data_IF_853697316100
#
_entry.id   IF_853697316100
#
_cell.length_a   1.000
_cell.length_b   1.000
_cell.length_c   1.000
_cell.angle_alpha   90.00
_cell.angle_beta   90.00
_cell.angle_gamma   90.00
#
_symmetry.space_group_name_H-M   'P 1'
#
loop_
_entity.id
_entity.type
_entity.pdbx_description
1 polymer ?
#
# COMPACT_ATOMS: atom_id res chain seq x y z
N UNK A 1 -41.45 -53.86 5.80
CA UNK A 1 -42.22 -51.88 5.29
C UNK A 1 -40.95 -51.60 5.62
N UNK A 2 -40.65 -51.11 4.41
CA UNK A 2 -39.32 -49.99 4.15
C UNK A 2 -39.99 -48.31 4.12
N UNK A 3 -39.88 -47.47 4.56
CA UNK A 3 -40.65 -46.33 4.27
C UNK A 3 -38.74 -45.44 3.05
N UNK A 4 -39.49 -45.54 2.10
CA UNK A 4 -38.62 -44.22 1.23
C UNK A 4 -39.08 -43.21 1.35
N UNK A 5 -38.00 -42.13 2.45
CA UNK A 5 -38.84 -40.71 1.55
C UNK A 5 -37.39 -40.17 0.87
N UNK A 6 -38.42 -40.00 0.13
CA UNK A 6 -38.08 -38.74 -1.47
C UNK A 6 -37.64 -37.19 -0.26
N UNK A 7 -36.33 -37.04 -0.29
CA UNK A 7 -35.84 -35.33 -0.61
C UNK A 7 -35.89 -34.86 -1.68
N UNK A 8 -36.76 -33.64 -1.98
CA UNK A 8 -36.70 -32.97 -2.99
C UNK A 8 -35.73 -31.65 -2.66
N UNK A 9 -34.76 -31.60 -3.33
CA UNK A 9 -33.87 -30.73 -3.21
C UNK A 9 -34.18 -30.05 -3.76
N UNK A 10 -34.73 -29.00 -3.66
CA UNK A 10 -34.71 -27.50 -4.26
C UNK A 10 -33.80 -26.35 -4.62
N UNK A 11 -33.05 -26.58 -5.46
CA UNK A 11 -32.44 -25.30 -5.94
C UNK A 11 -32.69 -24.34 -6.07
N UNK A 12 -32.13 -23.19 -5.28
CA UNK A 12 -32.64 -21.73 -5.38
C UNK A 12 -31.20 -21.42 -5.85
N UNK A 13 -31.26 -21.13 -6.77
CA UNK A 13 -30.18 -20.28 -7.57
C UNK A 13 -30.53 -19.15 -6.98
N UNK A 14 -29.82 -18.12 -6.28
CA UNK A 14 -29.30 -17.12 -5.64
C UNK A 14 -28.77 -16.24 -7.02
N UNK A 15 -29.49 -15.59 -7.79
CA UNK A 15 -28.65 -14.00 -8.65
C UNK A 15 -28.45 -13.46 -7.73
N UNK A 16 -27.21 -13.50 -6.98
CA UNK A 16 -26.99 -11.94 -6.45
C UNK A 16 -26.36 -10.94 -7.47
N UNK A 17 -27.32 -10.07 -7.75
CA UNK A 17 -27.73 -8.83 -8.66
C UNK A 17 -27.14 -8.03 -7.83
N UNK A 18 -25.71 -7.37 -8.11
CA UNK A 18 -25.05 -6.73 -7.12
C UNK A 18 -25.76 -4.94 -7.51
N UNK A 19 -26.91 -4.80 -6.43
CA UNK A 19 -27.36 -3.60 -6.89
C UNK A 19 -26.81 -2.53 -6.17
N UNK A 20 -26.41 -1.49 -6.69
CA UNK A 20 -25.41 -0.55 -6.41
C UNK A 20 -26.73 0.33 -5.75
N UNK A 21 -26.53 0.85 -4.71
CA UNK A 21 -27.58 1.54 -4.06
C UNK A 21 -26.06 2.89 -3.84
N UNK A 22 -26.33 3.84 -5.08
CA UNK A 22 -25.66 4.71 -5.33
C UNK A 22 -25.88 5.72 -3.38
N UNK A 23 -24.46 5.67 -2.86
CA UNK A 23 -25.02 6.51 -1.26
C UNK A 23 -23.97 7.43 -2.18
N UNK A 24 -24.52 8.61 -1.71
CA UNK A 24 -24.24 9.82 -2.12
C UNK A 24 -22.54 9.94 -1.49
N UNK A 25 -21.87 9.55 -2.26
CA UNK A 25 -20.37 10.29 -1.80
C UNK A 25 -20.00 11.69 -2.55
N UNK A 26 -19.71 12.34 -1.55
CA UNK A 26 -19.75 14.24 -1.85
C UNK A 26 -18.24 13.89 -3.60
N UNK A 27 -18.67 14.81 -4.09
CA UNK A 27 -18.10 14.85 -4.99
C UNK A 27 -16.55 15.44 -4.62
N UNK A 28 -15.47 14.81 -5.19
CA UNK A 28 -14.05 15.13 -5.09
C UNK A 28 -13.60 16.11 -5.62
N UNK A 29 -14.26 16.95 -6.67
CA UNK A 29 -13.94 18.08 -7.31
C UNK A 29 -13.97 19.79 -6.27
N UNK A 30 -15.27 19.53 -5.02
CA UNK A 30 -15.66 20.49 -4.55
C UNK A 30 -14.49 21.24 -3.77
N UNK A 31 -13.47 21.64 -3.77
CA UNK A 31 -12.41 22.54 -2.91
C UNK A 31 -11.37 22.40 -3.32
N UNK A 32 -10.66 21.97 -4.17
CA UNK A 32 -9.06 22.15 -4.60
C UNK A 32 -8.56 23.65 -5.35
N UNK A 33 -8.45 24.33 -4.87
CA UNK A 33 -7.84 25.33 -5.23
C UNK A 33 -6.62 25.31 -6.91
N UNK A 34 -7.13 25.00 -7.58
CA UNK A 34 -5.80 25.76 -8.55
C UNK A 34 -4.85 24.86 -8.77
N UNK A 35 -4.86 23.72 -9.74
CA UNK A 35 -4.16 23.16 -10.68
C UNK A 35 -3.76 23.35 -11.79
N UNK A 36 -3.27 23.79 -12.57
CA UNK A 36 -2.70 24.26 -13.92
C UNK A 36 -3.50 23.14 -15.12
N UNK A 37 -4.50 23.61 -15.40
CA UNK A 37 -5.40 22.96 -16.82
C UNK A 37 -3.90 22.69 -17.61
N UNK A 38 -3.17 21.77 -17.55
CA UNK A 38 -3.15 20.62 -18.63
C UNK A 38 -4.44 20.06 -19.44
N UNK A 39 -4.74 20.58 -20.64
CA UNK A 39 -5.62 19.99 -21.70
C UNK A 39 -5.75 18.57 -21.68
N UNK A 40 -6.42 18.24 -20.85
CA UNK A 40 -7.10 16.69 -21.10
C UNK A 40 -8.54 16.37 -22.06
N UNK A 41 -8.46 16.70 -23.05
CA UNK A 41 -9.29 16.42 -24.40
C UNK A 41 -9.70 15.17 -24.63
N UNK A 42 -10.27 14.74 -23.82
CA UNK A 42 -11.10 12.98 -24.36
C UNK A 42 -10.59 11.87 -23.51
N UNK A 43 -12.38 11.86 -22.24
CA UNK A 43 -12.15 10.62 -21.76
C UNK A 43 -12.84 10.72 -20.67
N UNK A 44 -12.97 12.18 -20.06
CA UNK A 44 -13.57 11.96 -18.91
C UNK A 44 -14.55 11.80 -17.75
N UNK A 45 -15.32 10.69 -18.74
CA UNK A 45 -16.41 10.23 -18.12
C UNK A 45 -16.08 8.54 -17.34
N UNK A 46 -15.03 8.14 -18.49
CA UNK A 46 -14.68 6.59 -18.18
C UNK A 46 -13.65 6.49 -17.12
N UNK A 47 -13.11 7.13 -16.97
CA UNK A 47 -11.70 6.84 -15.90
C UNK A 47 -12.10 7.22 -14.26
N UNK A 48 -13.56 7.44 -13.81
CA UNK A 48 -13.74 7.62 -12.58
C UNK A 48 -13.97 6.33 -11.88
N UNK A 49 -13.79 5.40 -12.06
CA UNK A 49 -14.13 4.51 -11.86
C UNK A 49 -12.89 3.35 -12.23
N UNK A 50 -12.68 2.45 -11.29
CA UNK A 50 -11.52 1.07 -11.99
C UNK A 50 -11.82 0.12 -12.72
N UNK A 51 -10.73 0.21 -13.69
CA UNK A 51 -11.38 -0.81 -14.80
C UNK A 51 -11.66 -2.24 -14.60
N UNK A 52 -11.76 -2.83 -13.11
CA UNK A 52 -11.70 -3.82 -12.53
C UNK A 52 -12.77 -3.55 -11.47
N UNK A 53 -14.48 -3.49 -11.68
CA UNK A 53 -15.39 -3.00 -10.96
C UNK A 53 -15.77 -4.32 -10.32
N UNK A 54 -15.49 -5.59 -11.15
CA UNK A 54 -16.44 -6.91 -10.43
C UNK A 54 -14.99 -8.17 -10.36
N UNK A 55 -14.50 -8.92 -9.58
CA UNK A 55 -13.86 -10.16 -9.91
C UNK A 55 -14.54 -11.15 -10.17
N UNK A 56 -14.27 -12.82 -10.74
CA UNK A 56 -12.64 -12.30 -11.84
C UNK A 56 -13.72 -11.54 -12.99
N UNK A 57 -12.35 -10.27 -13.23
CA UNK A 57 -12.83 -9.37 -14.53
C UNK A 57 -11.87 -10.30 -15.59
N UNK A 58 -12.30 -9.57 -16.64
CA UNK A 58 -12.06 -9.91 -18.11
C UNK A 58 -12.39 -8.77 -19.11
N UNK A 59 -11.24 -7.96 -19.28
CA UNK A 59 -11.40 -7.04 -20.17
C UNK A 59 -10.29 -7.12 -21.95
N UNK A 60 -10.93 -6.99 -22.28
CA UNK A 60 -9.60 -7.24 -23.93
C UNK A 60 -8.50 -6.33 -23.79
N UNK A 61 -8.47 -5.11 -23.20
CA UNK A 61 -7.74 -4.21 -22.66
C UNK A 61 -6.39 -4.86 -21.56
N UNK A 62 -6.77 -5.58 -20.92
CA UNK A 62 -5.64 -6.05 -19.65
C UNK A 62 -5.48 -7.44 -19.64
N UNK A 63 -4.38 -8.20 -19.47
CA UNK A 63 -4.31 -9.74 -18.96
C UNK A 63 -3.57 -10.26 -17.74
N UNK A 64 -4.37 -10.40 -17.07
CA UNK A 64 -4.13 -10.95 -15.58
C UNK A 64 -2.83 -11.73 -15.42
N UNK A 65 -1.70 -11.06 -14.66
CA UNK A 65 -0.58 -11.65 -14.44
C UNK A 65 -0.64 -12.94 -13.49
N UNK A 66 -0.76 -13.65 -13.79
CA UNK A 66 -0.71 -14.99 -12.62
C UNK A 66 0.80 -14.95 -12.01
N UNK A 67 1.36 -14.92 -11.71
CA UNK A 67 2.67 -14.88 -11.15
C UNK A 67 2.76 -13.69 -10.03
N UNK A 68 2.36 -12.04 -10.82
CA UNK A 68 2.37 -11.57 -9.91
C UNK A 68 0.46 -11.26 -9.06
N UNK A 69 0.03 -12.54 -8.96
CA UNK A 69 -1.25 -12.62 -8.43
C UNK A 69 -1.51 -13.85 -7.50
N UNK A 70 -2.28 -13.46 -6.02
CA UNK A 70 -2.59 -14.49 -5.25
C UNK A 70 -3.55 -14.40 -4.32
N UNK A 71 -4.93 -15.55 -4.32
CA UNK A 71 -5.69 -15.51 -4.09
C UNK A 71 -5.67 -15.86 -2.32
N UNK A 72 -4.47 -16.45 -1.87
CA UNK A 72 -4.37 -17.07 -0.71
C UNK A 72 -4.98 -18.25 -0.17
N UNK A 73 -5.86 -19.05 -1.13
CA UNK A 73 -6.63 -20.15 -0.85
C UNK A 73 -5.95 -21.59 0.09
N UNK A 74 -4.47 -21.40 -0.99
CA UNK A 74 -3.81 -22.39 -1.33
C UNK A 74 -2.46 -21.92 -0.37
N UNK A 75 -2.07 -20.83 0.36
CA UNK A 75 -0.96 -20.25 0.84
C UNK A 75 -0.29 -19.26 -0.69
N UNK A 76 0.28 -18.86 -0.71
CA UNK A 76 1.34 -18.26 -1.64
C UNK A 76 2.46 -19.02 -1.94
N UNK A 77 2.82 -19.19 -3.48
CA UNK A 77 3.90 -19.95 -4.53
C UNK A 77 5.19 -19.28 -3.96
N UNK A 78 6.09 -19.73 -3.37
CA UNK A 78 7.23 -19.61 -2.64
C UNK A 78 8.42 -19.52 -4.07
N UNK A 79 7.91 -19.95 -5.05
CA UNK A 79 8.67 -19.66 -6.31
C UNK A 79 8.25 -17.96 -6.94
N UNK A 80 7.40 -17.51 -6.66
CA UNK A 80 7.44 -16.27 -7.06
C UNK A 80 6.88 -14.87 -5.78
N UNK A 81 6.51 -15.43 -4.84
CA UNK A 81 6.49 -14.88 -3.80
C UNK A 81 7.60 -15.14 -2.30
N UNK A 82 7.80 -13.90 -1.51
CA UNK A 82 8.88 -13.97 -0.34
C UNK A 82 8.50 -13.97 0.89
N UNK A 83 8.41 -14.19 2.05
CA UNK A 83 8.35 -13.52 3.33
C UNK A 83 10.04 -13.12 3.96
N UNK A 84 10.05 -12.58 3.77
CA UNK A 84 11.66 -12.28 3.91
C UNK A 84 11.79 -11.84 5.40
N UNK A 85 12.83 -12.07 5.87
CA UNK A 85 13.47 -11.57 7.09
C UNK A 85 14.70 -10.48 6.79
N UNK A 86 13.88 -9.09 7.06
CA UNK A 86 14.86 -8.17 6.91
C UNK A 86 14.70 -7.25 8.05
N UNK A 87 15.85 -7.00 8.28
CA UNK A 87 16.25 -6.47 9.51
C UNK A 87 17.09 -5.09 9.46
N UNK A 88 16.87 -4.41 7.80
CA UNK A 88 17.65 -3.03 7.69
C UNK A 88 16.85 -1.98 7.59
N UNK A 89 15.50 -2.42 7.42
CA UNK A 89 14.29 -1.22 7.46
C UNK A 89 13.79 -0.60 8.72
N UNK A 90 13.71 -0.44 9.33
CA UNK A 90 12.83 0.44 10.15
C UNK A 90 13.28 0.40 11.89
N UNK A 91 12.40 0.41 12.62
CA UNK A 91 12.34 0.74 14.24
C UNK A 91 11.60 -0.79 14.31
N UNK A 92 11.41 -1.74 13.78
CA UNK A 92 11.29 -3.45 13.98
C UNK A 92 11.95 -4.32 12.61
N UNK A 93 11.48 -5.49 13.23
CA UNK A 93 12.77 -6.76 12.17
C UNK A 93 11.55 -7.01 11.61
N UNK A 94 11.30 -7.01 10.54
CA UNK A 94 10.51 -8.38 9.83
C UNK A 94 11.05 -9.49 9.63
N UNK A 95 9.97 -10.39 10.32
CA UNK A 95 10.00 -12.01 10.00
C UNK A 95 9.14 -12.70 9.54
N UNK A 96 9.77 -13.93 9.05
CA UNK A 96 8.85 -15.41 8.72
C UNK A 96 7.84 -15.45 8.79
N UNK A 97 7.98 -15.87 10.93
CA UNK A 97 7.23 -16.55 11.29
C UNK A 97 5.87 -15.26 11.62
N UNK A 98 5.87 -14.10 11.25
CA UNK A 98 4.96 -13.30 11.02
C UNK A 98 3.62 -13.03 9.97
N UNK A 99 4.26 -13.94 9.42
CA UNK A 99 3.49 -14.32 7.47
C UNK A 99 2.89 -15.39 7.66
N UNK A 100 1.43 -15.73 8.05
CA UNK A 100 0.94 -16.79 7.68
C UNK A 100 -0.33 -16.54 6.57
N UNK A 101 -0.60 -18.24 6.15
CA UNK A 101 -2.14 -17.95 5.29
C UNK A 101 -2.88 -19.01 6.10
N UNK A 102 -4.22 -18.49 6.44
CA UNK A 102 -5.28 -18.97 7.18
C UNK A 102 -6.62 -18.68 6.38
N UNK A 103 -7.57 -19.75 5.99
CA UNK A 103 -9.12 -19.87 5.62
C UNK A 103 -8.96 -18.65 4.45
N UNK A 104 -8.17 -18.89 3.76
CA UNK A 104 -8.26 -18.60 2.09
C UNK A 104 -7.56 -17.15 2.31
N UNK A 105 -6.66 -16.19 3.17
CA UNK A 105 -6.56 -15.42 3.40
C UNK A 105 -4.99 -15.34 3.78
N UNK A 106 -4.07 -13.99 3.56
CA UNK A 106 -3.03 -13.52 4.11
C UNK A 106 -3.02 -12.80 5.10
N UNK A 107 -2.12 -13.27 6.24
CA UNK A 107 -2.53 -12.58 7.55
C UNK A 107 -0.92 -11.94 8.10
N UNK A 108 -0.68 -10.99 8.27
CA UNK A 108 0.68 -10.52 8.28
C UNK A 108 0.61 -9.42 9.78
N UNK A 109 0.93 -10.09 10.60
CA UNK A 109 0.87 -10.50 12.74
C UNK A 109 2.30 -9.39 12.79
N UNK A 110 2.28 -8.05 13.69
CA UNK A 110 2.95 -7.41 14.18
C UNK A 110 3.19 -8.07 15.95
N UNK A 111 4.10 -7.86 16.35
CA UNK A 111 4.31 -8.64 17.18
C UNK A 111 4.82 -8.23 18.38
N UNK A 112 5.10 -7.83 19.85
CA UNK A 112 5.65 -7.22 20.71
C UNK A 112 7.09 -8.53 20.96
N UNK A 113 7.78 -7.99 20.57
CA UNK A 113 9.10 -8.74 20.93
C UNK A 113 10.53 -8.04 20.83
N UNK A 114 11.13 -8.20 22.13
CA UNK A 114 12.48 -7.21 22.79
C UNK A 114 13.14 -8.08 22.03
N UNK A 115 14.08 -7.45 21.18
CA UNK A 115 15.12 -7.93 20.28
C UNK A 115 15.98 -6.70 19.95
N UNK A 116 17.45 -7.37 19.60
CA UNK A 116 18.24 -6.16 19.33
C UNK A 116 19.05 -6.16 17.90
N UNK A 117 19.20 -5.10 17.76
CA UNK A 117 19.79 -4.70 16.23
C UNK A 117 21.22 -4.18 16.01
N UNK A 118 22.41 -5.04 16.49
CA UNK A 118 23.31 -4.06 16.51
C UNK A 118 23.45 -3.46 17.82
N UNK A 119 23.59 -2.35 18.18
CA UNK A 119 23.47 -2.01 19.36
C UNK A 119 22.22 -1.36 19.82
N UNK A 120 21.25 -1.47 18.91
CA UNK A 120 19.92 -0.60 18.96
C UNK A 120 18.74 -1.90 19.78
N UNK A 121 18.01 -1.18 21.08
CA UNK A 121 16.95 -2.13 20.98
C UNK A 121 15.62 -1.89 20.26
N UNK A 122 15.31 -3.15 19.94
CA UNK A 122 13.77 -3.36 19.44
C UNK A 122 13.02 -4.03 19.61
N UNK A 123 11.74 -3.48 19.53
CA UNK A 123 10.32 -4.09 20.29
C UNK A 123 9.29 -5.04 19.82
N UNK A 124 9.39 -5.16 18.68
CA UNK A 124 8.33 -5.52 17.51
C UNK A 124 8.96 -5.93 16.56
N UNK A 125 8.57 -7.09 16.20
CA UNK A 125 8.86 -7.52 15.15
C UNK A 125 7.71 -8.01 14.13
N UNK A 126 7.90 -7.86 12.56
CA UNK A 126 6.49 -7.89 11.93
C UNK A 126 6.51 -8.63 10.72
N UNK A 127 5.35 -8.68 9.50
CA UNK A 127 5.14 -9.48 8.58
C UNK A 127 5.30 -8.56 7.16
N UNK A 128 5.77 -9.19 6.29
CA UNK A 128 6.44 -8.58 4.91
C UNK A 128 6.10 -9.94 3.97
N UNK A 129 5.20 -9.68 2.56
CA UNK A 129 5.00 -10.72 1.83
C UNK A 129 6.16 -9.51 0.44
N UNK A 130 6.41 -9.84 -0.51
CA UNK A 130 6.85 -9.39 -1.54
C UNK A 130 6.99 -10.19 -2.44
N UNK A 131 6.88 -9.68 -3.99
CA UNK A 131 6.93 -10.24 -5.11
C UNK A 131 8.80 -10.93 -5.74
N UNK A 132 8.91 -11.72 -5.81
CA UNK A 132 10.50 -11.74 -6.01
C UNK A 132 11.01 -11.25 -7.38
N UNK A 133 10.12 -10.94 -8.24
CA UNK A 133 10.39 -10.43 -9.57
C UNK A 133 10.07 -8.82 -9.85
N UNK A 134 10.19 -8.16 -10.21
CA UNK A 134 9.45 -6.52 -10.83
C UNK A 134 8.80 -6.07 -11.83
N UNK A 135 7.87 -5.64 -11.27
CA UNK A 135 6.94 -5.12 -12.32
C UNK A 135 7.07 -3.86 -13.03
N UNK A 136 6.42 -3.62 -14.22
CA UNK A 136 6.34 -2.18 -14.33
C UNK A 136 5.15 -1.62 -14.23
N UNK A 137 4.80 -0.89 -15.77
CA UNK A 137 3.34 -0.71 -15.80
C UNK A 137 2.59 -1.44 -16.03
N UNK A 138 1.21 -1.30 -15.07
CA UNK A 138 0.19 -2.21 -15.28
C UNK A 138 -0.82 -1.48 -14.21
N UNK A 139 -1.79 -2.89 -13.94
CA UNK A 139 -2.83 -2.24 -12.71
C UNK A 139 -2.86 -3.57 -11.74
N UNK A 140 -2.42 -2.62 -10.67
CA UNK A 140 -2.17 -3.67 -9.60
C UNK A 140 -3.06 -3.04 -8.26
N UNK A 141 -3.46 -4.17 -7.83
CA UNK A 141 -4.55 -4.33 -6.34
C UNK A 141 -4.72 -5.41 -5.23
N UNK A 142 -5.08 -5.07 -4.21
CA UNK A 142 -5.11 -5.59 -3.40
C UNK A 142 -6.38 -5.29 -2.04
N UNK A 143 -6.90 -6.48 -1.50
CA UNK A 143 -8.42 -6.20 -0.91
C UNK A 143 -7.42 -6.98 0.77
N UNK A 144 -7.81 -5.64 1.36
CA UNK A 144 -7.32 -6.02 2.89
C UNK A 144 -8.21 -5.15 3.63
N UNK A 145 -8.07 -5.58 4.64
CA UNK A 145 -8.45 -5.37 6.12
C UNK A 145 -7.35 -4.64 6.85
N UNK A 146 -7.44 -3.48 7.64
CA UNK A 146 -6.59 -2.84 8.27
C UNK A 146 -5.99 -3.67 9.13
N UNK A 147 -5.30 -3.61 10.00
CA UNK A 147 -4.74 -3.75 11.28
C UNK A 147 -5.66 -2.99 12.49
N UNK A 148 -5.91 -3.77 13.88
CA UNK A 148 -6.45 -2.74 14.40
C UNK A 148 -6.32 -2.21 15.61
N UNK A 149 -4.92 -1.75 15.29
CA UNK A 149 -4.06 -0.80 15.79
C UNK A 149 -4.24 1.11 15.75
N UNK A 150 -5.05 1.63 16.27
CA UNK A 150 -4.81 3.20 15.77
C UNK A 150 -4.85 3.76 16.75
N UNK A 151 -3.90 5.03 17.18
CA UNK A 151 -2.79 5.32 16.25
C UNK A 151 -1.54 3.71 16.48
N UNK A 152 -0.68 3.44 15.67
CA UNK A 152 0.53 3.03 16.50
C UNK A 152 0.88 1.98 14.52
N UNK A 153 -0.18 0.83 13.93
CA UNK A 153 0.28 0.67 12.70
C UNK A 153 0.29 0.92 11.93
N UNK A 154 0.64 0.80 10.70
CA UNK A 154 0.14 1.05 9.14
C UNK A 154 0.49 -0.32 8.53
N UNK A 155 -1.09 -0.45 7.91
CA UNK A 155 -0.92 -1.62 7.08
C UNK A 155 -0.90 -1.41 6.04
N UNK A 156 0.15 -1.87 5.14
CA UNK A 156 0.59 -1.39 3.53
C UNK A 156 1.14 -1.84 2.30
N UNK A 157 0.03 -1.73 1.26
CA UNK A 157 0.38 -2.01 -0.02
C UNK A 157 1.05 -1.16 -1.07
N UNK A 158 2.27 -1.83 -1.85
CA UNK A 158 3.26 -0.46 -2.10
C UNK A 158 4.23 -1.44 -3.02
N UNK A 159 4.83 -0.66 -4.25
CA UNK A 159 5.74 -0.91 -5.11
C UNK A 159 6.98 -0.21 -4.91
N UNK A 160 8.21 -0.56 -4.67
CA UNK A 160 9.42 -0.27 -4.68
C UNK A 160 10.53 -0.90 -5.19
N UNK A 161 11.50 0.24 -5.81
CA UNK A 161 12.62 -0.40 -6.01
C UNK A 161 13.54 -0.43 -4.89
N UNK A 162 14.24 -1.56 -4.72
CA UNK A 162 15.62 -1.99 -3.45
C UNK A 162 16.23 -1.60 -3.75
N UNK A 163 16.54 -0.48 -1.96
CA UNK A 163 17.58 0.40 -2.05
C UNK A 163 18.99 -0.17 -2.29
N UNK A 164 19.26 -2.08 -2.04
CA UNK A 164 20.50 -2.27 -2.55
C UNK A 164 20.86 -2.61 -4.19
N UNK A 165 19.72 -2.89 -4.57
CA UNK A 165 20.07 -2.49 -6.07
C UNK A 165 20.45 -1.45 -6.58
N UNK A 166 20.69 0.06 -6.18
CA UNK A 166 21.35 0.85 -6.40
C UNK A 166 22.49 1.11 -7.30
N UNK A 167 23.09 1.64 -8.04
CA UNK A 167 24.19 1.17 -8.82
C UNK A 167 24.50 3.16 -9.08
N UNK A 168 25.37 3.67 -8.86
CA UNK A 168 25.05 5.35 -8.72
C UNK A 168 26.57 5.42 -9.53
N UNK A 169 27.21 4.17 -9.89
CA UNK A 169 28.48 3.93 -10.46
C UNK A 169 28.69 4.87 -12.14
N UNK A 170 27.45 5.36 -13.06
CA UNK A 170 27.40 5.74 -14.52
C UNK A 170 26.16 6.78 -13.65
N UNK A 171 25.94 7.15 -12.67
CA UNK A 171 24.87 8.12 -12.77
C UNK A 171 25.40 9.40 -12.63
N UNK A 172 24.17 10.51 -12.81
CA UNK A 172 24.64 12.53 -12.78
C UNK A 172 23.76 12.34 -12.27
N UNK A 173 24.16 13.69 -11.61
CA UNK A 173 23.13 14.80 -10.72
C UNK A 173 21.64 14.45 -10.85
N UNK A 174 20.71 14.86 -10.12
CA UNK A 174 19.58 14.51 -10.76
C UNK A 174 18.93 13.49 -11.28
N UNK A 175 19.63 12.54 -11.73
CA UNK A 175 19.38 10.97 -12.29
C UNK A 175 18.14 10.26 -10.94
N UNK A 176 17.13 9.56 -11.58
CA UNK A 176 16.22 8.90 -10.74
C UNK A 176 16.50 7.74 -10.49
N UNK A 177 17.13 7.23 -9.20
CA UNK A 177 18.27 5.86 -8.96
C UNK A 177 16.56 4.76 -8.22
N UNK A 178 15.80 5.14 -7.42
CA UNK A 178 14.62 4.79 -6.61
C UNK A 178 13.33 5.62 -6.88
N UNK A 179 12.20 4.48 -7.34
CA UNK A 179 10.81 4.70 -7.23
C UNK A 179 10.00 4.03 -6.24
N UNK A 180 9.16 4.92 -5.30
CA UNK A 180 8.38 4.17 -4.66
C UNK A 180 7.05 4.56 -4.81
N UNK A 181 5.78 3.56 -4.88
CA UNK A 181 4.28 3.88 -5.13
C UNK A 181 4.05 2.99 -3.84
N UNK A 182 2.96 3.67 -3.05
CA UNK A 182 2.57 3.30 -1.99
C UNK A 182 1.00 3.37 -2.17
N UNK A 183 0.37 2.20 -2.95
CA UNK A 183 -1.03 2.33 -3.18
C UNK A 183 -1.76 2.74 -2.16
N UNK A 184 -1.54 2.26 -0.97
CA UNK A 184 -2.40 2.78 0.62
C UNK A 184 -1.15 2.08 1.69
N UNK A 185 -1.25 3.34 2.15
CA UNK A 185 -0.79 3.31 3.72
C UNK A 185 -2.16 3.43 4.88
N UNK A 186 -2.67 2.09 5.55
CA UNK A 186 -3.92 2.79 6.19
C UNK A 186 -3.27 2.97 7.64
N UNK A 187 -3.71 4.33 8.27
CA UNK A 187 -3.48 4.14 9.80
C UNK A 187 -1.92 5.25 9.57
N UNK A 188 -1.79 5.73 8.88
CA UNK A 188 -0.48 6.68 8.37
C UNK A 188 -1.00 7.70 9.10
N UNK A 189 -2.19 8.55 8.98
CA UNK A 189 -2.15 9.63 9.28
C UNK A 189 -2.48 9.96 11.03
N UNK A 190 -1.86 10.45 11.97
CA UNK A 190 -2.30 10.38 13.31
C UNK A 190 -3.42 11.24 13.37
N UNK A 191 -4.07 12.26 12.97
CA UNK A 191 -5.00 13.07 13.13
C UNK A 191 -6.44 12.23 13.27
N UNK A 192 -6.54 11.12 12.25
CA UNK A 192 -7.38 10.69 12.07
C UNK A 192 -7.41 8.83 10.91
N UNK A 193 -8.05 8.27 11.34
CA UNK A 193 -7.54 6.72 10.76
C UNK A 193 -8.50 6.83 9.81
N UNK A 194 -9.84 7.52 9.49
CA UNK A 194 -10.05 7.61 8.20
C UNK A 194 -9.66 8.44 6.86
N UNK A 195 -8.67 8.76 7.36
CA UNK A 195 -7.68 9.71 5.98
C UNK A 195 -6.40 8.36 5.35
N UNK A 196 -6.98 8.13 4.29
CA UNK A 196 -6.12 7.09 3.58
C UNK A 196 -5.00 7.75 2.77
N UNK A 197 -3.65 7.34 3.06
CA UNK A 197 -2.46 8.56 2.27
C UNK A 197 -2.44 7.40 0.98
N UNK A 198 -1.96 8.00 -0.03
CA UNK A 198 -1.21 7.19 -1.16
C UNK A 198 -0.31 8.31 -1.40
N UNK A 199 1.02 7.58 -1.67
CA UNK A 199 1.90 8.53 -1.31
C UNK A 199 2.97 7.90 -2.75
N UNK A 200 3.72 8.89 -3.09
CA UNK A 200 4.90 8.83 -4.14
C UNK A 200 6.41 9.21 -3.46
N UNK A 201 7.07 8.22 -3.75
CA UNK A 201 8.53 8.76 -3.53
C UNK A 201 9.48 8.18 -4.57
N UNK A 202 10.51 9.24 -4.54
CA UNK A 202 11.96 8.92 -5.65
C UNK A 202 12.96 8.98 -4.75
N UNK A 203 13.85 8.78 -4.90
CA UNK A 203 15.16 9.25 -4.96
C UNK A 203 16.10 9.69 -5.98
N UNK A 204 16.91 10.84 -5.66
CA UNK A 204 17.90 10.94 -7.17
C UNK A 204 18.98 10.99 -6.43
N UNK A 205 20.05 11.60 -7.18
CA UNK A 205 21.55 11.59 -7.73
C UNK A 205 21.55 13.30 -6.99
N UNK A 206 22.34 13.71 -5.84
CA UNK A 206 22.94 14.84 -5.48
C UNK A 206 23.96 15.12 -6.22
N UNK A 207 24.30 16.54 -5.85
CA UNK A 207 25.63 16.98 -6.27
C UNK A 207 27.05 16.11 -6.32
N UNK A 208 27.10 15.60 -5.49
CA UNK A 208 27.97 14.65 -4.95
C UNK A 208 27.61 12.92 -5.31
N UNK A 209 26.74 13.12 -6.21
CA UNK A 209 26.47 11.74 -6.43
C UNK A 209 26.00 10.79 -5.45
N UNK A 210 25.43 11.24 -4.03
CA UNK A 210 24.67 10.51 -3.08
C UNK A 210 23.48 10.53 -3.49
N UNK A 211 23.08 9.50 -2.51
CA UNK A 211 21.21 9.26 -2.72
C UNK A 211 20.92 10.49 -1.49
N UNK A 212 19.20 11.29 -2.74
CA UNK A 212 18.63 12.40 -2.00
C UNK A 212 17.21 12.16 -1.98
N UNK A 213 16.66 11.56 -0.98
CA UNK A 213 15.29 11.14 -0.70
C UNK A 213 14.32 12.36 -1.24
N UNK A 214 13.36 12.44 -1.92
CA UNK A 214 12.58 13.11 -2.61
C UNK A 214 11.23 12.32 -1.77
N UNK A 215 10.78 13.18 -0.68
CA UNK A 215 9.64 12.27 -0.02
C UNK A 215 8.22 13.50 -0.14
N UNK A 216 6.97 12.26 -0.48
CA UNK A 216 5.79 13.13 -0.63
C UNK A 216 5.62 14.19 0.63
N UNK A 217 5.72 14.07 1.86
CA UNK A 217 5.69 14.93 2.55
C UNK A 217 6.39 16.26 2.44
N UNK A 218 7.87 16.24 2.23
CA UNK A 218 8.55 17.15 1.45
C UNK A 218 7.68 18.12 0.55
N UNK A 219 7.42 17.10 -0.55
CA UNK A 219 7.15 17.30 -2.13
C UNK A 219 5.54 17.56 -2.13
N UNK A 220 4.92 18.03 -1.46
CA UNK A 220 3.12 16.98 -1.31
C UNK A 220 2.19 17.32 -2.95
N UNK A 221 2.89 18.33 -3.79
CA UNK A 221 2.78 18.30 -5.33
C UNK A 221 3.02 17.34 -5.85
N UNK A 222 4.05 17.07 -5.54
CA UNK A 222 4.80 15.61 -6.58
C UNK A 222 4.01 14.40 -5.99
N UNK A 223 3.47 14.30 -4.80
CA UNK A 223 3.73 12.95 -4.55
C UNK A 223 2.43 12.21 -3.56
N UNK A 224 2.39 13.69 -2.63
CA UNK A 224 0.90 13.18 -1.78
C UNK A 224 -0.37 12.96 -2.00
N UNK A 225 -0.91 12.06 -1.78
CA UNK A 225 -2.39 11.81 -2.06
C UNK A 225 -2.98 11.48 -0.43
N UNK A 226 -3.91 12.27 -0.24
CA UNK A 226 -4.64 11.91 1.00
C UNK A 226 -6.45 11.46 0.87
N UNK A 227 -7.10 10.58 0.74
CA UNK A 227 -8.30 10.73 0.68
C UNK A 227 -9.10 10.36 2.16
N UNK A 228 -10.30 10.96 2.49
CA UNK A 228 -11.00 10.72 3.22
C UNK A 228 -11.94 9.88 3.16
N UNK A 229 -12.29 8.71 3.64
CA UNK A 229 -13.33 8.33 3.44
C UNK A 229 -14.18 8.11 5.26
N UNK A 230 -15.38 7.66 4.86
CA UNK A 230 -16.61 7.84 6.18
C UNK A 230 -16.38 6.49 6.53
N UNK A 231 -16.02 5.51 6.50
CA UNK A 231 -15.61 4.07 6.98
C UNK A 231 -14.31 3.91 7.61
N UNK A 232 -13.97 2.74 8.58
CA UNK A 232 -12.83 2.79 9.54
C UNK A 232 -12.00 1.71 8.78
N UNK A 233 -11.08 1.83 8.05
CA UNK A 233 -10.19 0.36 7.46
C UNK A 233 -9.88 -0.76 8.16
N UNK A 234 -10.21 -0.99 9.78
CA UNK A 234 -10.18 -1.96 10.33
C UNK A 234 -11.38 -2.90 10.61
N UNK A 235 -12.55 -2.48 10.05
CA UNK A 235 -13.96 -2.95 10.37
C UNK A 235 -14.14 -3.82 8.86
N UNK A 236 -13.78 -3.81 7.95
CA UNK A 236 -14.06 -4.25 6.69
C UNK A 236 -12.88 -4.69 5.67
N UNK A 237 -12.79 -5.37 4.50
CA UNK A 237 -12.21 -5.41 3.68
C UNK A 237 -12.59 -4.08 2.60
N UNK A 238 -11.26 -3.98 1.52
CA UNK A 238 -11.61 -2.01 0.83
C UNK A 238 -10.39 -3.64 0.08
N UNK A 239 -11.32 -2.73 -1.69
CA UNK A 239 -9.92 -2.47 -2.40
C UNK A 239 -9.12 -1.37 -2.72
N UNK A 240 -7.89 -1.68 -2.74
CA UNK A 240 -6.83 -0.67 -2.75
C UNK A 240 -6.18 -0.82 -4.40
N UNK A 241 -5.79 -0.01 -5.22
CA UNK A 241 -5.72 -0.03 -6.57
C UNK A 241 -4.52 1.34 -7.03
N UNK A 242 -3.74 0.88 -7.98
CA UNK A 242 -2.96 1.30 -8.36
C UNK A 242 -2.61 1.34 -9.99
N UNK A 243 -3.03 2.43 -11.14
CA UNK A 243 -2.27 1.97 -12.56
C UNK A 243 -1.02 2.44 -12.43
N UNK A 244 -0.04 2.25 -12.55
CA UNK A 244 0.99 2.94 -12.90
C UNK A 244 1.09 2.91 -14.63
N UNK A 245 1.11 4.04 -15.23
CA UNK A 245 0.69 3.92 -17.09
C UNK A 245 2.27 4.99 -17.10
N UNK A 246 2.54 4.96 -18.11
CA UNK A 246 3.62 5.78 -19.04
C UNK A 246 3.38 7.16 -18.81
N UNK A 247 2.02 7.79 -18.81
CA UNK A 247 1.72 9.44 -18.64
C UNK A 247 1.14 9.63 -16.94
N UNK A 248 0.43 8.67 -16.45
CA UNK A 248 0.02 8.93 -15.19
C UNK A 248 0.50 7.93 -13.73
N UNK A 249 0.50 8.51 -13.21
CA UNK A 249 -0.44 7.11 -12.08
C UNK A 249 -1.89 7.13 -11.29
N UNK A 250 -2.37 6.71 -11.39
CA UNK A 250 -3.71 6.43 -10.96
C UNK A 250 -4.08 5.86 -9.78
N UNK A 251 -4.86 5.97 -9.08
CA UNK A 251 -5.20 5.14 -7.55
C UNK A 251 -6.71 5.08 -7.57
N UNK A 252 -6.96 4.06 -7.07
CA UNK A 252 -8.59 4.02 -6.88
C UNK A 252 -8.61 3.12 -5.60
N UNK A 253 -9.98 3.50 -4.94
CA UNK A 253 -10.35 2.66 -3.54
C UNK A 253 -11.37 2.20 -3.95
N UNK A 254 -11.81 0.78 -3.62
CA UNK A 254 -13.13 0.19 -3.91
C UNK A 254 -13.76 0.35 -5.58
N UNK A 255 -12.96 0.44 -6.44
CA UNK A 255 -12.62 0.75 -8.04
C UNK A 255 -13.34 2.04 -8.46
N UNK A 256 -13.53 2.97 -7.22
CA UNK A 256 -13.67 4.71 -7.60
C UNK A 256 -12.13 5.32 -7.91
N UNK A 257 -11.76 5.91 -8.50
CA UNK A 257 -10.60 6.57 -8.53
C UNK A 257 -10.78 7.99 -7.75
N UNK A 258 -9.69 7.77 -6.99
CA UNK A 258 -9.54 8.48 -5.80
C UNK A 258 -8.58 10.09 -6.11
N UNK A 259 -7.44 9.35 -6.72
CA UNK A 259 -6.50 10.23 -7.15
C UNK A 259 -5.12 9.48 -8.41
N UNK A 260 -5.05 10.94 -9.19
CA UNK A 260 -4.22 10.76 -10.30
C UNK A 260 -3.10 11.89 -10.57
N UNK A 261 -2.11 11.73 -10.90
CA UNK A 261 -0.57 12.28 -10.67
C UNK A 261 0.13 12.00 -12.08
N UNK A 262 0.92 13.05 -12.85
CA UNK A 262 1.48 12.49 -14.18
C UNK A 262 3.01 11.72 -13.59
N UNK A 263 3.43 10.92 -14.43
CA UNK A 263 4.10 9.95 -14.27
C UNK A 263 5.36 10.61 -14.78
N UNK A 264 5.93 11.64 -14.37
CA UNK A 264 7.50 12.17 -14.83
C UNK A 264 8.37 11.22 -14.09
N UNK A 265 8.31 10.89 -12.69
CA UNK A 265 9.44 9.75 -12.71
C UNK A 265 9.68 8.30 -11.97
N UNK A 266 8.54 7.76 -12.52
CA UNK A 266 8.28 6.26 -12.10
C UNK A 266 7.48 5.58 -13.26
N UNK A 267 9.19 5.33 -13.47
CA UNK A 267 9.12 4.41 -14.31
C UNK A 267 9.69 3.06 -14.48
N UNK A 268 10.69 3.30 -13.27
CA UNK A 268 11.66 1.72 -12.62
C UNK A 268 10.64 0.73 -12.74
N UNK A 269 11.34 -0.56 -12.72
CA UNK A 269 10.50 -1.61 -12.31
C UNK A 269 10.60 -1.67 -10.87
N UNK A 270 9.45 -2.56 -9.68
CA UNK A 270 9.13 -2.16 -8.77
C UNK A 270 8.69 -3.65 -8.59
N UNK A 271 9.14 -4.17 -7.07
CA UNK A 271 8.61 -4.97 -6.51
C UNK A 271 7.15 -4.99 -6.10
N UNK A 272 6.07 -5.85 -5.97
CA UNK A 272 4.95 -5.77 -4.87
C UNK A 272 5.01 -6.46 -3.76
N UNK A 273 4.42 -5.81 -2.79
CA UNK A 273 4.94 -5.63 -1.22
C UNK A 273 4.08 -5.44 -0.73
N UNK A 274 3.30 -6.10 0.56
CA UNK A 274 2.15 -5.91 1.54
C UNK A 274 3.26 -5.98 2.66
N UNK A 275 2.52 -5.31 3.33
CA UNK A 275 3.82 -5.04 5.07
C UNK A 275 3.17 -4.76 6.15
N UNK A 276 3.35 -4.93 7.80
CA UNK A 276 2.86 -4.18 8.41
C UNK A 276 3.43 -3.73 8.89
N UNK A 277 3.80 -2.39 9.13
CA UNK A 277 4.81 -1.20 9.41
C UNK A 277 4.11 -0.80 11.18
N UNK A 278 5.21 0.03 11.67
CA UNK A 278 4.63 0.81 12.71
C UNK A 278 4.87 2.34 12.50
N UNK A 279 4.34 2.79 13.25
CA UNK A 279 4.03 4.28 13.65
C UNK A 279 3.72 4.94 14.70
N UNK A 280 3.99 6.10 14.98
CA UNK A 280 3.95 6.96 16.57
C UNK A 280 2.38 5.96 17.24
N UNK A 281 2.49 5.84 18.56
CA UNK A 281 3.75 6.28 19.30
C UNK A 281 4.59 5.06 19.77
N UNK A 282 4.73 4.07 18.62
CA UNK A 282 5.83 2.95 18.68
C UNK A 282 7.00 3.44 18.09
N UNK A 283 7.02 4.27 17.31
CA UNK A 283 8.37 4.80 17.05
C UNK A 283 8.41 6.11 17.19
N UNK A 284 9.41 7.14 17.05
CA UNK A 284 9.39 8.72 16.84
C UNK A 284 10.55 8.93 15.80
N UNK A 285 10.49 10.53 15.56
CA UNK A 285 11.25 10.58 14.22
C UNK A 285 12.52 11.96 15.76
N UNK A 286 13.56 11.82 15.30
CA UNK A 286 14.36 12.82 15.55
C UNK A 286 14.40 13.94 14.37
N UNK A 287 15.41 14.90 15.05
CA UNK A 287 15.10 16.74 14.59
C UNK A 287 15.94 16.51 13.10
N UNK A 288 16.98 15.34 12.89
CA UNK A 288 17.89 14.79 11.64
C UNK A 288 16.75 14.02 10.75
N UNK A 289 15.55 13.62 11.39
CA UNK A 289 14.65 12.50 10.69
C UNK A 289 15.21 10.78 10.66
N UNK A 290 15.93 10.74 11.67
CA UNK A 290 16.68 9.55 12.05
C UNK A 290 15.00 9.04 13.01
N UNK A 291 14.68 7.14 12.52
CA UNK A 291 13.78 6.63 13.13
C UNK A 291 13.92 6.12 14.74
N UNK A 292 13.34 5.88 15.58
CA UNK A 292 14.27 5.86 16.79
C UNK A 292 12.85 4.49 17.53
N UNK A 293 13.03 3.41 17.30
CA UNK A 293 11.87 2.85 18.47
C UNK A 293 11.60 3.21 20.08
N UNK A 294 10.27 2.85 19.67
CA UNK A 294 9.82 3.50 21.61
C UNK A 294 9.98 2.29 22.14
N UNK A 295 10.28 1.98 23.24
CA UNK A 295 9.59 0.91 24.11
C UNK A 295 8.08 1.23 24.61
N UNK A 296 7.15 -0.12 24.37
CA UNK A 296 5.93 0.30 24.69
C UNK A 296 6.10 0.33 26.39
N UNK A 297 6.73 -0.25 26.79
CA UNK A 297 6.64 -0.26 28.62
C UNK A 297 6.56 0.79 29.37
N UNK A 298 6.80 1.87 28.75
CA UNK A 298 6.99 2.87 28.98
C UNK A 298 6.13 4.27 28.81
N UNK A 299 5.18 3.40 27.38
CA UNK A 299 3.98 4.37 27.25
C UNK A 299 3.26 4.81 27.95
N UNK A 300 2.35 6.10 27.78
CA UNK A 300 1.25 6.44 28.39
C UNK A 300 -0.22 5.39 28.03
N UNK A 301 -0.95 5.40 29.12
CA UNK A 301 -2.27 4.33 28.57
C UNK A 301 -3.22 4.98 27.83
N UNK A 302 -2.77 6.21 27.83
CA UNK A 302 -3.67 7.19 27.23
C UNK A 302 -3.32 7.76 25.41
N UNK A 303 -1.84 7.34 25.39
CA UNK A 303 -1.64 7.00 24.42
C UNK A 303 -1.99 5.78 23.03
N UNK A 304 -2.01 5.04 23.52
CA UNK A 304 -1.96 3.86 23.02
C UNK A 304 -3.63 3.76 22.39
N UNK A 305 -4.76 4.13 23.22
CA UNK A 305 -5.72 3.43 22.55
C UNK A 305 -7.16 4.63 22.90
N UNK A 306 -8.19 4.77 22.29
CA UNK A 306 -9.22 5.11 23.02
C UNK A 306 -9.80 4.38 24.19
N UNK A 307 -9.24 3.01 23.86
CA UNK A 307 -10.27 2.10 24.80
C UNK A 307 -8.84 1.39 25.48
N UNK A 308 -7.46 1.62 25.98
CA UNK A 308 -6.75 1.09 26.47
C UNK A 308 -6.34 -0.54 26.59
N UNK A 309 -6.51 -1.04 25.84
CA UNK A 309 -6.20 -2.53 25.37
C UNK A 309 -4.97 -3.29 24.65
N UNK A 310 -4.23 -2.21 24.05
CA UNK A 310 -3.28 -2.89 22.86
C UNK A 310 -1.92 -2.96 23.61
N UNK A 311 -1.45 -2.60 24.40
CA UNK A 311 -0.69 -2.91 25.22
C UNK A 311 -1.06 -3.24 26.54
N UNK A 312 -1.00 -4.78 26.93
CA UNK A 312 -1.49 -4.94 28.50
C UNK A 312 -0.22 -4.73 28.96
N UNK A 313 0.64 -3.32 29.85
CA UNK A 313 1.79 -3.45 30.46
C UNK A 313 2.27 -5.03 31.47
N UNK A 314 0.97 -5.51 32.07
CA UNK A 314 0.99 -6.70 32.71
C UNK A 314 0.99 -7.83 31.43
N UNK A 315 1.03 -8.12 30.42
CA UNK A 315 1.51 -8.92 29.67
C UNK A 315 1.51 -8.21 28.18
N UNK A 316 3.04 -7.95 28.02
CA UNK A 316 3.45 -7.62 26.66
C UNK A 316 3.68 -8.16 25.61
N UNK A 317 3.85 -9.27 25.47
CA UNK A 317 3.71 -10.57 25.09
C UNK A 317 3.22 -10.97 24.27
N UNK A 318 1.92 -10.50 24.86
CA UNK A 318 0.29 -10.80 24.35
C UNK A 318 -0.19 -9.81 23.24
N UNK A 319 0.76 -8.36 23.09
CA UNK A 319 0.20 -7.80 21.95
C UNK A 319 0.11 -8.53 20.65
N UNK A 320 -0.70 -8.68 19.69
CA UNK A 320 -0.24 -8.82 18.43
C UNK A 320 -1.57 -8.19 17.74
N UNK A 321 -1.36 -7.74 16.48
CA UNK A 321 -2.52 -6.88 15.79
C UNK A 321 -1.94 -7.55 14.48
N UNK A 322 -2.69 -7.52 13.83
CA UNK A 322 -3.38 -8.56 12.30
C UNK A 322 -3.63 -7.17 11.25
N UNK A 323 -2.94 -7.43 10.10
CA UNK A 323 -3.41 -6.85 8.45
C UNK A 323 -3.96 -8.30 8.03
N UNK A 324 -5.19 -8.25 7.28
CA UNK A 324 -5.57 -9.13 6.53
C UNK A 324 -5.36 -8.86 4.79
N UNK A 325 -5.46 -9.98 4.36
CA UNK A 325 -5.41 -9.51 3.10
C UNK A 325 -6.19 -10.68 2.02
N UNK A 326 -6.74 -10.59 1.61
CA UNK A 326 -7.90 -11.38 0.68
C UNK A 326 -7.46 -11.66 -0.27
N UNK A 327 -6.72 -11.00 -1.50
CA UNK A 327 -6.19 -11.23 -2.96
C UNK A 327 -5.18 -10.05 -2.59
N UNK A 328 -4.10 -10.62 -3.31
CA UNK A 328 -3.56 -9.73 -4.66
C UNK A 328 -3.70 -9.85 -5.73
N UNK A 329 -3.87 -8.95 -6.80
CA UNK A 329 -4.00 -8.83 -8.13
C UNK A 329 -3.30 -8.23 -9.62
N UNK A 330 -2.88 -8.67 -10.01
CA UNK A 330 -2.21 -7.80 -11.08
C UNK A 330 -2.44 -7.95 -12.60
N UNK A 331 -2.60 -6.94 -13.63
CA UNK A 331 -3.04 -7.17 -14.46
C UNK A 331 -1.49 -5.98 -15.33
N UNK A 332 -1.60 -6.63 -16.78
CA UNK A 332 -0.90 -5.46 -17.53
C UNK A 332 -1.87 -5.22 -18.73
N UNK A 333 -1.53 -4.07 -19.52
CA UNK A 333 -1.59 -4.16 -20.75
C UNK A 333 -1.17 -3.58 -21.55
N UNK A 334 -1.36 -3.17 -22.68
CA UNK A 334 -0.37 -2.19 -23.89
C UNK A 334 -0.87 -1.13 -23.56
N UNK A 335 0.07 -0.39 -23.63
CA UNK A 335 0.72 0.72 -23.24
C UNK A 335 1.20 2.18 -24.53
N UNK A 336 1.00 0.90 -26.37
CA UNK A 336 1.95 1.61 -26.68
C UNK A 336 1.02 3.10 -27.31
N UNK A 337 0.04 3.39 -27.41
CA UNK A 337 -0.61 4.29 -27.36
C UNK A 337 -1.01 5.24 -26.32
N UNK A 338 0.07 5.44 -25.37
CA UNK A 338 -0.24 6.50 -24.19
C UNK A 338 1.68 6.86 -24.53
N UNK A 339 1.24 8.09 -24.34
CA UNK A 339 2.36 9.41 -24.68
C UNK A 339 3.03 9.38 -23.21
N UNK A 340 4.38 8.97 -23.68
CA UNK A 340 5.23 9.08 -22.03
C UNK A 340 5.18 10.36 -21.72
N UNK A 341 5.04 10.52 -19.67
CA UNK A 341 5.30 11.95 -19.98
C UNK A 341 6.83 11.81 -18.87
N UNK A 342 7.47 10.97 -18.97
CA UNK A 342 8.85 10.62 -18.91
C UNK A 342 9.65 12.10 -18.96
N UNK A 343 10.10 12.49 -17.67
CA UNK A 343 11.51 13.96 -18.03
C UNK A 343 12.25 14.04 -16.99
N UNK A 344 13.11 14.18 -17.04
CA UNK A 344 14.52 14.30 -16.09
C UNK A 344 13.92 15.15 -14.64
N UNK A 345 14.04 14.86 -13.93
CA UNK A 345 14.20 15.78 -12.89
C UNK A 345 14.79 17.04 -12.57
N UNK A 346 14.69 18.21 -12.11
CA UNK A 346 15.15 19.12 -12.19
C UNK A 346 15.66 19.70 -10.78
N UNK A 347 16.92 21.03 -10.63
CA UNK A 347 16.73 21.70 -8.93
C UNK A 347 15.50 22.61 -9.59
N UNK A 348 14.91 23.04 -10.47
CA UNK A 348 13.44 23.88 -10.23
C UNK A 348 12.00 22.96 -9.67
N UNK A 349 12.13 22.20 -9.65
CA UNK A 349 11.18 20.67 -9.06
C UNK A 349 11.16 20.74 -7.46
N UNK A 350 12.18 20.98 -7.10
CA UNK A 350 12.15 21.27 -5.55
C UNK A 350 11.75 22.21 -5.19
N UNK A 351 11.17 23.23 -6.11
CA UNK A 351 10.49 24.59 -5.77
C UNK A 351 9.09 24.17 -6.11
N UNK A 352 8.82 23.94 -7.79
CA UNK A 352 7.42 23.43 -7.77
C UNK A 352 7.06 22.68 -7.28
N UNK A 353 7.69 21.63 -6.74
CA UNK A 353 6.75 20.38 -5.65
C UNK A 353 6.45 20.97 -4.36
N UNK A 354 6.96 21.58 -3.47
CA UNK A 354 7.05 21.71 -2.55
C UNK A 354 5.66 22.44 -1.63
#
# INVERSE_FOLDING_TARGET
IVYISFFLMFLLSFSSGCSSEEKDIPDPDSGIPGGDEGSDDGDKETDKVSPFMCTPYNSDKFEKQILYSCEFDRGFDTEYWENPKDDKFATWTFFPENVETRDGKLELKIKYYKHKRGTKDLYFTSGMLRSKSKVGYGYYEARIKGADVWPGTCSAFWLYTFPSEIDNSNGKKNDVVYNEIDVIELQQVPKSKFILSQNMHIWILDEDLKNEQIKAGQYPKLGKNETTVSWNPEDDYHVYAVENRPDSVVFYVDNVRVASKPNYFWHMDMYLTLSLGLRTPFEKYEADGQRLAVNPDGLDKSVLDNEGEFINPESPQRFTSVMYVDYIRSWKRDYENFESSKRAFTDEDKQRFK
#
